data_IF_172883696783
#
_entry.id   IF_172883696783
#
_cell.length_a   1.000
_cell.length_b   1.000
_cell.length_c   1.000
_cell.angle_alpha   90.00
_cell.angle_beta   90.00
_cell.angle_gamma   90.00
#
_symmetry.space_group_name_H-M   'P 1'
#
loop_
_entity.id
_entity.type
_entity.pdbx_description
1 polymer ?
#
# COMPACT_ATOMS: atom_id res chain seq x y z
N UNK A 1 0.45 -9.18 -3.52
CA UNK A 1 1.78 -7.70 -3.07
C UNK A 1 1.73 -7.26 -1.89
N UNK A 2 2.83 -6.94 -1.24
CA UNK A 2 3.42 -5.90 -0.29
C UNK A 2 4.30 -5.48 -0.41
N UNK A 3 4.66 -4.41 0.39
CA UNK A 3 5.91 -3.61 0.33
C UNK A 3 6.39 -4.29 1.45
N UNK A 4 7.82 -4.44 0.80
CA UNK A 4 8.70 -4.99 2.03
C UNK A 4 10.35 -4.20 2.26
N UNK A 5 10.27 -4.28 3.28
CA UNK A 5 11.85 -3.66 3.29
C UNK A 5 13.01 -4.19 4.81
N UNK A 6 12.23 -5.50 4.98
CA UNK A 6 12.66 -6.63 5.93
C UNK A 6 14.25 -6.69 6.02
N UNK A 7 14.50 -6.36 4.53
CA UNK A 7 16.01 -6.84 4.34
C UNK A 7 17.20 -5.30 5.16
N UNK A 8 16.71 -4.38 4.82
CA UNK A 8 17.08 -3.23 5.65
C UNK A 8 16.97 -3.14 6.93
N UNK A 9 15.85 -3.96 7.55
CA UNK A 9 15.61 -4.04 9.40
C UNK A 9 16.70 -5.09 9.34
N UNK A 10 16.45 -5.70 8.72
CA UNK A 10 17.81 -6.92 9.23
C UNK A 10 19.41 -6.72 8.96
N UNK A 11 19.52 -5.44 7.79
CA UNK A 11 21.13 -5.07 7.77
C UNK A 11 21.38 -4.11 9.08
N UNK A 12 20.38 -3.60 9.57
CA UNK A 12 20.13 -2.76 10.73
C UNK A 12 20.82 -3.41 12.24
N UNK A 13 19.86 -4.65 12.38
CA UNK A 13 20.05 -5.56 13.28
C UNK A 13 21.70 -6.27 13.44
N UNK A 14 21.93 -6.02 12.02
CA UNK A 14 23.12 -6.95 11.95
C UNK A 14 24.54 -6.28 12.16
N UNK A 15 23.95 -4.81 12.79
CA UNK A 15 25.06 -4.00 13.04
C UNK A 15 26.02 -3.98 14.41
N UNK A 16 26.92 -4.04 14.85
CA UNK A 16 27.03 -3.86 16.23
C UNK A 16 27.32 -2.76 16.87
N UNK A 17 27.43 -1.63 16.14
CA UNK A 17 26.63 -0.03 16.46
C UNK A 17 25.76 0.33 15.99
N UNK A 18 25.00 0.94 16.93
CA UNK A 18 24.16 2.29 16.06
C UNK A 18 24.34 3.62 15.93
N UNK A 19 25.64 3.80 14.91
CA UNK A 19 25.37 5.24 15.17
C UNK A 19 24.44 6.13 15.44
N UNK A 20 24.77 7.04 16.22
CA UNK A 20 23.53 7.78 16.42
C UNK A 20 23.88 8.36 14.76
N UNK A 21 22.17 8.79 14.43
CA UNK A 21 21.69 9.09 13.41
C UNK A 21 22.73 9.08 12.23
N UNK A 22 22.43 7.78 10.76
CA UNK A 22 23.02 8.11 10.00
C UNK A 22 22.42 8.14 8.76
N UNK A 23 22.50 8.43 7.15
CA UNK A 23 21.60 8.50 6.28
C UNK A 23 20.62 7.05 6.00
N UNK A 24 21.49 5.93 6.22
CA UNK A 24 20.50 4.67 6.53
C UNK A 24 19.56 4.39 7.52
N UNK A 25 19.82 5.26 8.79
CA UNK A 25 18.88 5.07 9.53
C UNK A 25 17.65 5.87 9.07
N UNK A 26 17.70 7.09 8.93
CA UNK A 26 16.17 8.15 8.46
C UNK A 26 15.86 7.36 6.92
N UNK A 27 16.56 6.86 6.25
CA UNK A 27 15.96 6.11 5.16
C UNK A 27 15.58 4.71 5.57
N UNK A 28 15.47 4.11 6.58
CA UNK A 28 14.99 2.63 7.07
C UNK A 28 13.57 3.88 7.71
N UNK A 29 13.49 4.46 8.52
CA UNK A 29 12.68 4.98 9.39
C UNK A 29 11.57 5.58 8.44
N UNK A 30 11.87 6.26 7.16
CA UNK A 30 11.28 6.40 5.92
C UNK A 30 10.38 5.44 5.38
N UNK A 31 11.08 4.16 4.92
CA UNK A 31 10.67 3.73 4.33
C UNK A 31 9.84 2.69 5.79
N UNK A 32 10.15 2.54 5.99
CA UNK A 32 9.50 2.00 7.52
C UNK A 32 7.98 2.51 7.62
N UNK A 33 7.68 3.92 7.39
CA UNK A 33 6.31 4.69 7.33
C UNK A 33 5.71 4.07 6.17
N UNK A 34 6.71 4.60 5.26
CA UNK A 34 5.69 3.86 4.02
C UNK A 34 5.80 2.98 3.92
N UNK A 35 5.88 1.91 4.10
CA UNK A 35 5.57 0.41 3.79
C UNK A 35 4.53 0.32 4.80
N UNK A 36 3.95 1.06 5.82
CA UNK A 36 3.04 0.91 6.85
C UNK A 36 1.70 1.49 6.24
N UNK A 37 1.81 2.34 6.04
CA UNK A 37 0.77 2.91 4.39
C UNK A 37 -0.28 2.29 3.63
N UNK A 38 1.42 1.92 2.95
CA UNK A 38 1.06 0.91 1.79
C UNK A 38 0.57 -0.41 1.93
N UNK A 39 0.74 -1.30 3.28
CA UNK A 39 0.73 -2.37 3.54
C UNK A 39 -0.71 -2.37 4.70
N UNK A 40 -1.51 -1.18 5.15
CA UNK A 40 -2.75 -1.10 5.80
C UNK A 40 -3.47 -0.90 4.67
N UNK A 41 -3.71 -0.42 3.52
CA UNK A 41 -4.39 -0.21 2.28
C UNK A 41 -4.26 -1.52 2.08
N UNK A 42 -3.45 -2.88 1.56
CA UNK A 42 -3.39 -3.94 0.99
C UNK A 42 -4.18 -4.64 2.32
N UNK A 43 -4.19 -4.69 3.51
CA UNK A 43 -4.37 -5.28 4.44
C UNK A 43 -6.08 -5.61 4.72
N UNK A 44 -6.64 -4.73 4.20
CA UNK A 44 -8.00 -4.79 4.74
C UNK A 44 -8.83 -4.87 3.17
N UNK A 45 -8.43 -5.20 2.11
CA UNK A 45 -9.03 -6.12 0.80
C UNK A 45 -8.66 -7.52 1.31
N UNK A 46 -7.40 -8.11 1.46
CA UNK A 46 -6.72 -9.02 1.91
C UNK A 46 -7.24 -9.83 2.84
N UNK A 47 -7.78 -9.19 3.79
CA UNK A 47 -8.59 -9.66 5.02
C UNK A 47 -10.05 -9.71 5.01
N UNK A 48 -10.79 -8.67 3.94
CA UNK A 48 -12.52 -9.07 3.65
C UNK A 48 -12.50 -10.29 2.57
N UNK A 49 -11.76 -10.76 1.50
CA UNK A 49 -11.06 -12.06 0.65
C UNK A 49 -10.78 -13.08 1.10
N UNK A 50 -10.20 -13.06 2.34
CA UNK A 50 -10.35 -14.43 3.40
C UNK A 50 -11.21 -14.64 3.87
N UNK A 51 -12.29 -13.19 4.53
CA UNK A 51 -13.63 -13.70 5.37
C UNK A 51 -14.54 -14.39 3.95
N UNK A 52 -14.62 -13.91 3.32
CA UNK A 52 -15.36 -14.22 1.76
C UNK A 52 -14.85 -15.87 1.61
N UNK A 53 -13.68 -16.87 1.59
CA UNK A 53 -13.31 -17.73 1.32
C UNK A 53 -14.01 -18.80 2.21
N UNK A 54 -14.58 -18.16 3.63
CA UNK A 54 -15.43 -18.75 4.45
C UNK A 54 -16.89 -19.22 4.26
N UNK A 55 -17.10 -18.31 3.34
CA UNK A 55 -18.64 -18.24 3.45
C UNK A 55 -19.10 -18.68 1.24
N UNK A 56 -20.04 -19.48 1.34
CA UNK A 56 -20.91 -19.67 0.14
C UNK A 56 -21.07 -18.32 -0.84
N UNK A 57 -20.57 -18.29 -1.94
CA UNK A 57 -20.97 -17.20 -2.75
C UNK A 57 -22.43 -17.44 -3.22
N UNK A 58 -23.57 -16.47 -3.57
CA UNK A 58 -24.25 -16.59 -4.00
C UNK A 58 -24.47 -16.29 -5.91
N UNK A 59 -24.99 -17.08 -6.82
CA UNK A 59 -24.76 -16.62 -8.20
C UNK A 59 -25.56 -15.13 -8.55
N UNK A 60 -25.70 -14.22 -8.53
CA UNK A 60 -27.16 -13.21 -8.71
C UNK A 60 -26.95 -13.13 -9.89
N UNK A 61 -26.39 -13.11 -10.76
CA UNK A 61 -26.44 -12.64 -12.45
C UNK A 61 -25.58 -13.79 -13.06
N UNK A 62 -25.60 -14.39 -14.17
CA UNK A 62 -24.25 -14.70 -15.27
C UNK A 62 -23.53 -14.02 -14.86
N UNK A 63 -22.43 -15.23 -14.45
CA UNK A 63 -20.66 -14.02 -14.19
C UNK A 63 -21.21 -13.29 -12.87
N UNK A 64 -21.97 -13.17 -12.14
CA UNK A 64 -21.94 -12.16 -10.91
C UNK A 64 -22.29 -13.14 -9.59
N UNK A 65 -21.29 -13.01 -8.46
CA UNK A 65 -21.35 -13.17 -7.19
C UNK A 65 -21.39 -12.76 -6.30
N UNK A 66 -22.23 -13.13 -5.70
CA UNK A 66 -22.22 -12.25 -3.86
C UNK A 66 -22.12 -12.72 -3.03
N UNK A 67 -21.31 -12.31 -1.72
CA UNK A 67 -20.93 -12.47 -0.74
C UNK A 67 -21.36 -11.96 0.56
N UNK A 68 -22.65 -12.19 1.31
CA UNK A 68 -22.81 -11.77 2.42
C UNK A 68 -22.61 -12.12 3.81
N UNK A 69 -21.72 -11.19 4.89
CA UNK A 69 -21.45 -12.00 6.12
C UNK A 69 -21.56 -11.07 7.16
N UNK A 70 -22.00 -11.23 8.02
CA UNK A 70 -22.23 -10.36 9.57
C UNK A 70 -21.38 -10.73 10.77
N UNK A 71 -21.10 -10.07 11.60
CA UNK A 71 -20.94 -10.39 12.70
C UNK A 71 -21.48 -9.21 14.11
N UNK A 72 -22.13 -9.42 15.09
CA UNK A 72 -22.17 -8.65 15.82
C UNK A 72 -21.22 -8.91 17.14
N UNK A 73 -21.20 -7.44 17.95
CA UNK A 73 -20.24 -7.19 19.08
C UNK A 73 -20.55 -5.80 19.91
N UNK A 74 -21.10 -6.17 21.22
CA UNK A 74 -21.53 -4.76 21.81
C UNK A 74 -22.73 -4.07 21.62
N UNK A 75 -23.23 -4.71 20.79
CA UNK A 75 -25.08 -4.62 20.72
C UNK A 75 -24.42 -3.69 19.01
N UNK A 76 -23.97 -3.72 18.76
CA UNK A 76 -23.67 -2.81 17.13
C UNK A 76 -23.65 -4.34 15.86
N UNK A 77 -23.76 -3.88 14.97
CA UNK A 77 -24.12 -5.07 13.87
C UNK A 77 -22.54 -4.29 12.85
N UNK A 78 -21.97 -4.87 12.39
CA UNK A 78 -20.49 -4.88 11.33
C UNK A 78 -21.39 -6.32 10.18
N UNK A 79 -21.78 -5.53 8.94
CA UNK A 79 -21.70 -6.45 7.92
C UNK A 79 -21.17 -5.95 6.70
N UNK A 80 -21.04 -6.74 5.68
CA UNK A 80 -19.99 -7.14 4.80
C UNK A 80 -20.47 -7.61 3.87
N UNK A 81 -21.19 -7.18 2.74
CA UNK A 81 -21.74 -7.52 0.93
C UNK A 81 -20.49 -7.11 -0.06
N UNK A 82 -19.96 -8.22 -0.71
CA UNK A 82 -18.86 -8.51 -1.70
C UNK A 82 -19.72 -8.97 -3.20
N UNK A 83 -19.34 -8.16 -3.97
CA UNK A 83 -19.68 -8.38 -5.58
C UNK A 83 -18.58 -9.03 -6.32
N UNK A 84 -18.17 -9.87 -6.98
CA UNK A 84 -17.48 -10.14 -7.70
C UNK A 84 -17.92 -10.25 -9.59
N UNK A 85 -17.95 -9.67 -10.16
CA UNK A 85 -18.21 -9.61 -12.07
C UNK A 85 -16.82 -10.37 -12.79
N UNK A 86 -17.15 -11.28 -12.94
CA UNK A 86 -15.84 -11.95 -13.77
C UNK A 86 -16.64 -11.47 -15.56
N UNK A 87 -15.61 -11.12 -15.97
CA UNK A 87 -15.47 -11.01 -17.62
C UNK A 87 -14.99 -12.20 -17.93
N UNK A 88 -15.32 -12.46 -19.71
CA UNK A 88 -15.16 -14.30 -19.71
C UNK A 88 -13.37 -13.98 -20.42
N UNK A 89 -12.77 -13.07 -20.06
CA UNK A 89 -11.54 -12.81 -20.12
C UNK A 89 -10.12 -12.85 -19.40
N UNK A 90 -10.55 -13.06 -18.13
CA UNK A 90 -9.77 -13.06 -16.84
C UNK A 90 -9.22 -12.22 -15.91
N UNK A 91 -10.33 -11.19 -15.89
CA UNK A 91 -10.34 -10.47 -14.88
C UNK A 91 -11.76 -10.56 -14.35
N UNK A 92 -11.27 -10.13 -12.72
CA UNK A 92 -12.40 -9.94 -11.57
C UNK A 92 -12.22 -8.49 -11.56
N UNK A 93 -13.76 -7.94 -11.63
CA UNK A 93 -14.35 -6.77 -10.85
C UNK A 93 -14.85 -6.71 -9.56
N UNK A 94 -14.15 -6.39 -8.66
CA UNK A 94 -14.84 -6.46 -7.09
C UNK A 94 -15.15 -5.65 -6.50
N UNK A 95 -16.64 -5.07 -5.70
CA UNK A 95 -17.28 -4.25 -5.18
C UNK A 95 -17.20 -4.54 -3.31
N UNK A 96 -16.74 -3.62 -2.79
CA UNK A 96 -16.87 -4.08 -1.51
C UNK A 96 -17.56 -3.06 -1.11
N UNK A 97 -18.94 -3.83 -0.01
CA UNK A 97 -19.96 -2.92 0.95
C UNK A 97 -20.10 -2.98 2.26
N UNK A 98 -19.91 -2.11 3.04
CA UNK A 98 -19.54 -2.42 4.44
C UNK A 98 -21.21 -1.57 5.05
N UNK A 99 -21.60 -1.88 6.03
CA UNK A 99 -22.98 -1.62 7.31
C UNK A 99 -21.81 -2.05 8.42
N UNK A 100 -22.36 -0.45 9.30
CA UNK A 100 -21.83 -0.36 10.85
C UNK A 100 -22.90 0.39 11.32
N UNK A 101 -23.41 -0.10 12.77
CA UNK A 101 -24.18 0.48 13.11
C UNK A 101 -23.43 1.18 14.50
N UNK A 102 -22.13 0.85 14.49
CA UNK A 102 -21.36 1.77 15.74
C UNK A 102 -20.43 3.33 15.10
N UNK A 103 -21.08 3.30 13.89
CA UNK A 103 -20.41 4.65 13.40
C UNK A 103 -20.99 5.67 13.50
N UNK A 104 -20.67 6.94 13.45
CA UNK A 104 -21.36 8.40 12.84
C UNK A 104 -20.80 9.36 11.57
N UNK A 105 -21.45 9.24 10.93
CA UNK A 105 -22.89 8.36 10.19
C UNK A 105 -23.28 7.05 10.91
N UNK A 106 -24.34 6.42 10.59
CA UNK A 106 -24.26 5.02 10.44
C UNK A 106 -24.24 4.83 9.42
N UNK A 107 -23.13 3.83 8.59
CA UNK A 107 -23.08 3.29 7.58
C UNK A 107 -24.33 1.97 7.23
N UNK A 108 -24.30 2.16 6.06
CA UNK A 108 -25.69 1.36 5.56
C UNK A 108 -25.02 1.18 4.38
N UNK A 109 -24.74 -0.32 3.71
CA UNK A 109 -23.80 -0.32 2.51
C UNK A 109 -23.73 0.36 1.95
N UNK A 110 -22.72 0.82 2.56
CA UNK A 110 -21.90 1.83 2.14
C UNK A 110 -19.95 1.45 0.79
N UNK A 111 -19.92 1.83 0.18
CA UNK A 111 -19.21 1.33 -0.80
C UNK A 111 -17.54 1.88 0.02
N UNK A 112 -16.98 0.75 0.54
CA UNK A 112 -15.84 1.13 1.22
C UNK A 112 -14.54 1.00 -0.33
N UNK A 113 -14.85 -0.13 -0.79
CA UNK A 113 -13.33 0.19 -2.12
C UNK A 113 -14.31 -0.99 -3.24
N UNK A 114 -13.78 -0.74 -4.65
CA UNK A 114 -14.03 -1.25 -5.39
C UNK A 114 -12.51 -1.68 -6.53
N UNK A 115 -12.60 -2.48 -7.52
CA UNK A 115 -11.49 -2.43 -8.15
C UNK A 115 -11.36 -3.62 -9.25
N UNK A 116 -10.24 -3.72 -9.91
CA UNK A 116 -10.12 -5.12 -10.56
C UNK A 116 -9.07 -5.34 -10.57
N UNK A 117 -8.89 -6.96 -10.58
CA UNK A 117 -7.74 -7.97 -10.30
C UNK A 117 -7.98 -8.62 -11.46
N UNK A 118 -6.50 -9.28 -11.79
CA UNK A 118 -6.50 -10.59 -12.57
C UNK A 118 -7.01 -12.17 -11.92
N UNK A 119 -7.06 -13.42 -11.96
CA UNK A 119 -7.11 -14.20 -11.29
C UNK A 119 -5.79 -14.89 -10.61
N UNK A 120 -5.06 -14.52 -10.96
CA UNK A 120 -3.42 -14.50 -9.96
C UNK A 120 -3.36 -13.45 -9.67
N UNK A 121 -4.26 -12.42 -9.22
CA UNK A 121 -3.99 -11.09 -8.40
C UNK A 121 -2.37 -10.46 -8.76
N UNK A 122 -1.50 -10.82 -10.01
CA UNK A 122 0.01 -10.38 -10.01
C UNK A 122 -0.52 -8.60 -10.26
N UNK A 123 -1.74 -8.47 -11.13
CA UNK A 123 -2.27 -6.98 -11.40
C UNK A 123 -3.47 -6.64 -10.60
N UNK A 124 -3.51 -5.63 -10.52
CA UNK A 124 -4.93 -4.78 -10.40
C UNK A 124 -5.00 -3.63 -9.71
N UNK A 125 -6.37 -2.93 -9.45
CA UNK A 125 -6.38 -1.35 -8.64
C UNK A 125 -7.85 -1.87 -7.75
N UNK A 126 -7.02 -1.13 -6.20
CA UNK A 126 -8.21 -0.90 -5.99
C UNK A 126 -8.37 1.14 -5.40
N UNK A 127 -9.46 1.19 -5.50
CA UNK A 127 -10.31 2.72 -5.71
C UNK A 127 -10.68 2.71 -3.98
N UNK A 128 -10.44 3.69 -3.26
CA UNK A 128 -11.00 3.82 -1.93
C UNK A 128 -11.63 4.66 -1.72
N UNK A 129 -12.99 4.76 -0.57
CA UNK A 129 -13.65 5.64 -0.67
C UNK A 129 -13.62 6.17 0.86
N UNK A 130 -14.57 7.13 1.16
CA UNK A 130 -14.99 7.72 2.59
C UNK A 130 -16.22 7.11 2.46
N UNK A 131 -16.46 5.62 3.40
CA UNK A 131 -17.94 5.25 3.37
C UNK A 131 -19.12 6.31 3.82
N UNK A 132 -18.56 7.25 4.86
CA UNK A 132 -19.73 7.99 5.51
C UNK A 132 -20.12 9.03 4.25
N UNK A 133 -19.47 9.30 3.74
CA UNK A 133 -19.53 10.76 2.68
C UNK A 133 -19.30 10.26 0.91
N UNK A 134 -18.98 8.96 1.10
CA UNK A 134 -18.93 8.54 -0.57
C UNK A 134 -18.36 9.24 -1.40
N UNK A 135 -16.95 9.65 -0.84
CA UNK A 135 -16.16 10.94 -1.49
C UNK A 135 -14.85 9.27 -1.83
N UNK A 136 -14.29 9.68 -2.94
CA UNK A 136 -12.95 8.79 -3.50
C UNK A 136 -11.84 9.05 -3.05
N UNK A 137 -10.87 8.74 -1.67
CA UNK A 137 -10.01 9.09 -1.13
C UNK A 137 -8.65 8.83 -1.36
N UNK A 138 -8.41 7.40 -2.21
CA UNK A 138 -7.34 6.93 -2.94
C UNK A 138 -7.20 5.72 -3.77
N UNK A 139 -6.73 5.93 -4.43
CA UNK A 139 -6.56 4.84 -5.39
C UNK A 139 -5.06 3.90 -5.09
N UNK A 140 -4.92 2.79 -5.30
CA UNK A 140 -3.70 2.06 -4.90
C UNK A 140 -3.88 0.67 -6.54
N UNK A 141 -2.71 0.84 -7.11
CA UNK A 141 -2.02 0.19 -8.19
C UNK A 141 -0.83 -0.78 -7.93
N UNK A 142 -1.01 -2.14 -8.31
CA UNK A 142 0.36 -3.39 -8.22
C UNK A 142 -0.13 -3.61 -9.73
N UNK A 143 1.73 -4.06 -9.86
CA UNK A 143 1.63 -4.89 -10.45
C UNK A 143 2.97 -6.22 -10.57
N UNK A 144 2.80 -7.19 -10.69
CA UNK A 144 3.89 -8.34 -10.25
C UNK A 144 4.12 -9.09 -11.78
N UNK A 145 5.46 -8.99 -12.08
CA UNK A 145 5.96 -9.76 -13.09
C UNK A 145 7.13 -9.87 -12.92
N UNK A 146 7.43 -11.64 -13.07
CA UNK A 146 8.78 -12.22 -12.48
C UNK A 146 9.46 -11.91 -11.02
N UNK A 147 10.49 -11.67 -11.20
CA UNK A 147 11.08 -10.64 -9.96
C UNK A 147 11.02 -9.30 -10.10
N UNK A 148 10.07 -8.39 -10.69
CA UNK A 148 9.52 -7.03 -10.86
C UNK A 148 8.66 -6.86 -9.72
N UNK A 149 8.26 -6.57 -9.15
CA UNK A 149 6.94 -5.73 -8.09
C UNK A 149 7.19 -4.02 -8.00
N UNK A 150 5.77 -4.00 -8.35
CA UNK A 150 5.83 -2.45 -8.37
C UNK A 150 4.43 -2.20 -7.42
N UNK A 151 4.01 -1.02 -6.73
CA UNK A 151 2.94 -0.89 -6.05
C UNK A 151 2.86 0.65 -5.90
N UNK A 152 1.91 1.30 -6.62
CA UNK A 152 1.37 2.72 -6.36
C UNK A 152 0.04 3.22 -5.26
N UNK A 153 0.39 4.10 -4.53
CA UNK A 153 -1.03 4.69 -3.51
C UNK A 153 -0.85 6.19 -4.19
N UNK A 154 -2.11 6.60 -4.83
CA UNK A 154 -2.12 8.00 -5.03
C UNK A 154 -3.52 8.16 -4.16
N UNK A 155 -3.36 9.69 -3.40
CA UNK A 155 -4.22 10.31 -2.44
C UNK A 155 -5.14 11.08 -3.87
N UNK A 156 -6.68 11.28 -3.68
CA UNK A 156 -7.15 11.38 -4.35
C UNK A 156 -8.05 12.52 -4.40
N UNK A 157 -8.29 12.94 -2.83
CA UNK A 157 -9.28 13.07 -2.07
C UNK A 157 -8.61 15.03 -1.78
N UNK A 158 -8.95 15.75 -1.90
CA UNK A 158 -7.96 17.76 -1.47
C UNK A 158 -8.00 16.95 0.20
N UNK A 159 -8.52 16.27 1.02
CA UNK A 159 -8.40 16.18 2.15
C UNK A 159 -6.77 16.35 2.96
N UNK A 160 -7.05 17.24 3.76
CA UNK A 160 -5.23 17.37 4.22
C UNK A 160 -4.70 18.44 3.36
N UNK A 161 -5.12 18.67 2.39
CA UNK A 161 -4.00 19.34 1.48
C UNK A 161 -2.76 18.18 0.82
N UNK A 162 -3.24 17.30 0.44
CA UNK A 162 -2.58 15.73 -0.57
C UNK A 162 -3.25 15.21 -1.33
N UNK A 163 -3.96 15.91 -1.66
CA UNK A 163 -4.26 15.24 -3.46
C UNK A 163 -3.24 15.54 -4.61
N UNK A 164 -3.30 14.26 -5.19
CA UNK A 164 -2.24 14.12 -5.99
C UNK A 164 -1.10 13.71 -5.11
N UNK A 165 -0.76 13.38 -3.80
CA UNK A 165 0.77 13.17 -3.33
C UNK A 165 0.34 11.61 -3.31
N UNK A 166 1.70 10.87 -3.67
CA UNK A 166 1.74 9.46 -4.10
C UNK A 166 3.22 9.31 -3.53
N UNK A 167 2.30 7.53 -2.91
CA UNK A 167 3.85 6.70 -2.78
C UNK A 167 3.73 5.27 -3.50
N UNK A 168 5.10 5.25 -3.68
CA UNK A 168 5.28 4.38 -4.90
C UNK A 168 6.40 3.58 -4.46
N UNK A 169 6.11 2.07 -4.25
CA UNK A 169 7.25 0.93 -4.15
C UNK A 169 7.28 0.05 -5.66
N UNK A 170 8.88 0.21 -5.54
CA UNK A 170 9.26 -1.11 -6.74
C UNK A 170 9.91 -1.85 -5.63
N UNK A 171 10.22 -3.21 -6.34
CA UNK A 171 11.44 -4.00 -6.04
C UNK A 171 11.75 -4.22 -7.50
N UNK A 172 13.05 -4.47 -8.11
CA UNK A 172 13.66 -4.91 -9.37
C UNK A 172 14.74 -5.74 -9.24
N UNK A 173 14.60 -7.30 -8.98
CA UNK A 173 15.43 -8.23 -8.71
C UNK A 173 16.16 -8.31 -7.29
N UNK A 174 17.09 -7.36 -7.40
CA UNK A 174 18.19 -6.88 -6.14
C UNK A 174 17.47 -5.09 -5.17
N UNK A 175 17.29 -4.52 -6.34
CA UNK A 175 17.14 -3.18 -6.00
C UNK A 175 15.44 -2.81 -5.54
N UNK A 176 15.43 -2.55 -4.17
CA UNK A 176 14.56 -1.74 -3.90
C UNK A 176 14.21 -0.03 -3.46
N UNK A 177 13.18 0.35 -4.46
CA UNK A 177 12.67 1.86 -4.00
C UNK A 177 11.33 2.34 -3.89
N UNK A 178 11.90 3.51 -3.03
CA UNK A 178 10.70 3.80 -2.32
C UNK A 178 10.55 5.22 -2.85
N UNK A 179 9.62 6.01 -3.85
CA UNK A 179 9.39 7.50 -3.71
C UNK A 179 8.24 8.04 -3.17
N UNK A 180 8.34 8.98 -2.47
CA UNK A 180 7.19 9.76 -2.03
C UNK A 180 7.03 10.94 -2.89
N UNK A 181 5.67 11.93 -3.38
CA UNK A 181 5.95 12.72 -4.33
C UNK A 181 4.80 13.44 -2.71
N UNK A 182 5.17 14.62 -2.59
CA UNK A 182 4.52 15.86 -2.06
C UNK A 182 4.01 16.67 -3.45
N UNK A 183 2.80 16.77 -3.74
CA UNK A 183 2.23 17.22 -5.20
C UNK A 183 2.20 19.53 -4.44
N UNK A 184 1.88 19.47 -2.84
CA UNK A 184 1.66 20.96 -2.51
C UNK A 184 2.99 21.24 -2.29
N UNK A 185 4.02 21.07 -2.28
CA UNK A 185 5.33 21.36 -1.96
C UNK A 185 5.63 21.47 -2.90
N UNK A 186 5.64 20.32 -4.10
CA UNK A 186 6.53 20.13 -5.37
C UNK A 186 7.43 19.59 -4.72
N UNK A 187 7.77 18.59 -4.28
CA UNK A 187 8.54 18.00 -3.58
C UNK A 187 8.30 16.41 -3.66
N UNK A 188 10.11 15.55 -3.97
CA UNK A 188 10.23 13.57 -4.05
C UNK A 188 10.94 13.48 -2.85
N UNK A 189 10.68 12.86 -2.65
CA UNK A 189 11.39 11.77 -1.30
C UNK A 189 11.96 10.63 -2.00
N UNK A 190 13.09 9.85 -2.56
CA UNK A 190 13.57 9.23 -3.02
C UNK A 190 14.55 8.24 -2.50
N UNK A 191 14.12 6.71 -1.72
CA UNK A 191 15.10 5.69 -1.53
C UNK A 191 15.40 4.95 -2.13
N UNK A 192 16.49 4.50 -2.34
CA UNK A 192 17.04 3.13 -2.67
C UNK A 192 18.02 2.57 -1.97
N UNK A 193 17.48 0.99 -1.85
CA UNK A 193 18.42 0.01 -1.36
C UNK A 193 18.49 -1.18 -2.34
N UNK A 194 19.86 -1.65 -2.42
CA UNK A 194 20.70 -2.58 -2.68
C UNK A 194 20.59 -4.08 -1.41
N UNK A 195 19.69 -4.81 -1.95
CA UNK A 195 19.33 -6.12 -0.70
C UNK A 195 21.04 -6.85 -0.62
N UNK A 196 21.65 -7.12 -2.07
CA UNK A 196 22.39 -7.76 -2.12
C UNK A 196 24.08 -6.95 -1.35
N UNK A 197 24.29 -5.85 -1.72
CA UNK A 197 25.44 -5.05 -1.34
C UNK A 197 25.23 -4.41 -0.13
N UNK A 198 23.37 -4.20 -0.01
CA UNK A 198 22.96 -3.35 0.84
C UNK A 198 23.49 -1.65 1.06
N UNK A 199 23.91 -1.14 0.53
CA UNK A 199 25.01 -0.01 -0.70
C UNK A 199 23.20 0.48 -1.11
N UNK A 200 23.03 2.16 -0.70
CA UNK A 200 21.95 2.60 -1.11
C UNK A 200 22.33 4.33 -0.95
N UNK A 201 21.07 4.68 -1.16
CA UNK A 201 21.13 6.26 -1.32
C UNK A 201 19.21 6.71 -0.65
N UNK A 202 19.30 8.30 0.21
CA UNK A 202 18.09 8.92 0.08
C UNK A 202 18.35 10.53 -0.51
N UNK A 203 17.51 10.80 -1.01
CA UNK A 203 17.18 11.88 -1.43
C UNK A 203 16.05 12.43 -0.81
N UNK A 204 15.53 13.70 -0.12
CA UNK A 204 14.61 14.04 0.89
C UNK A 204 14.96 15.22 0.85
N UNK A 205 14.19 16.28 0.73
CA UNK A 205 14.32 17.98 0.86
C UNK A 205 13.82 18.02 2.23
N UNK A 206 13.69 17.08 3.13
CA UNK A 206 13.12 17.39 4.89
C UNK A 206 14.59 17.32 5.26
N UNK A 207 15.20 16.58 5.14
CA UNK A 207 16.73 15.71 5.67
C UNK A 207 17.85 16.38 5.02
N UNK A 208 17.85 16.33 3.92
CA UNK A 208 19.02 16.50 2.76
C UNK A 208 19.41 17.59 1.58
N UNK A 209 18.08 18.57 2.10
CA UNK A 209 17.84 19.42 1.22
C UNK A 209 17.64 19.21 -0.30
N UNK A 210 17.66 18.04 -0.40
CA UNK A 210 16.98 16.78 -1.66
C UNK A 210 18.33 16.47 -2.42
N UNK A 211 19.47 16.86 -1.65
CA UNK A 211 21.04 16.32 -2.17
C UNK A 211 21.42 15.09 -1.94
N UNK A 212 21.75 14.18 -2.80
CA UNK A 212 21.85 12.89 -2.69
C UNK A 212 22.49 12.81 -1.90
N UNK A 213 22.15 11.81 -0.13
CA UNK A 213 22.75 10.91 0.22
C UNK A 213 23.10 9.54 0.64
N UNK A 214 24.57 9.11 0.30
CA UNK A 214 24.78 7.73 0.49
C UNK A 214 25.39 6.96 1.60
N UNK A 215 25.13 5.53 1.19
CA UNK A 215 25.79 4.40 2.57
C UNK A 215 26.34 3.74 1.96
N UNK A 216 27.20 2.90 2.40
CA UNK A 216 28.10 1.84 1.21
C UNK A 216 27.58 0.49 2.77
N UNK A 217 28.18 -0.43 1.67
CA UNK A 217 27.92 -1.94 2.37
C UNK A 217 28.03 -2.25 3.88
N UNK A 218 28.58 -1.66 4.28
CA UNK A 218 28.81 -1.68 6.37
C UNK A 218 27.36 -0.56 6.82
N UNK A 219 26.55 0.30 5.82
CA UNK A 219 25.52 0.83 6.05
C UNK A 219 26.22 2.45 7.48
N UNK A 220 27.37 2.89 6.45
CA UNK A 220 28.11 3.82 6.67
C UNK A 220 28.02 5.13 6.05
N UNK A 221 27.81 6.19 6.30
CA UNK A 221 27.37 7.23 5.34
C UNK A 221 28.89 7.38 4.60
N UNK A 222 28.58 7.68 3.36
CA UNK A 222 30.06 7.69 2.07
C UNK A 222 29.68 8.87 1.22
N UNK A 223 30.60 9.02 0.45
CA UNK A 223 29.80 9.95 -0.27
C UNK A 223 29.55 9.13 -1.32
N UNK A 224 28.50 9.87 -2.03
CA UNK A 224 27.78 9.39 -3.44
C UNK A 224 28.56 9.35 -4.61
N UNK A 225 28.81 8.38 -5.04
CA UNK A 225 29.80 7.58 -6.16
C UNK A 225 29.08 8.54 -7.45
N UNK A 226 29.37 9.15 -8.26
CA UNK A 226 28.90 9.93 -9.50
C UNK A 226 28.33 8.57 -10.36
#
# INVERSE_FOLDING_TARGET
MQADFSEMENAQKAKASVAAESNFTTALTATAVTRLILNANLAIPRALVRAAQQHDPEEIAEGEWEWSFSTQANQNQFAVRLIAVTNSQSDVEWRFFVSNSATTPVLDNALLFHGNTNFDATNGTWIYYDPASGDQVSTLEWDINDDQRALTLEVTSDRNDKHGDTIEYSFDGTVKTMVYTDVSANETTTIEFNTETKAGFMISPDYNNGVKACWDEDLNNTSCSS
#
